data_IF_267604495190
#
_entry.id   IF_267604495190
#
_cell.length_a   1.000
_cell.length_b   1.000
_cell.length_c   1.000
_cell.angle_alpha   90.00
_cell.angle_beta   90.00
_cell.angle_gamma   90.00
#
_symmetry.space_group_name_H-M   'P 1'
#
loop_
_entity.id
_entity.type
_entity.pdbx_description
1 polymer ?
#
# COMPACT_ATOMS: atom_id res chain seq x y z
N UNK A 1 5.14 -27.68 48.10
CA UNK A 1 4.54 -28.79 46.79
C UNK A 1 4.94 -27.26 45.95
N UNK A 2 6.42 -27.28 45.23
CA UNK A 2 6.32 -26.35 44.34
C UNK A 2 5.91 -26.40 42.41
N UNK A 3 4.93 -26.08 42.07
CA UNK A 3 3.88 -26.03 41.11
C UNK A 3 5.02 -25.15 40.40
N UNK A 4 5.61 -25.95 39.23
CA UNK A 4 6.50 -25.25 38.05
C UNK A 4 4.90 -24.93 37.06
N UNK A 5 4.81 -23.34 37.61
CA UNK A 5 3.91 -23.17 36.38
C UNK A 5 4.55 -21.91 35.48
N UNK A 6 5.44 -23.08 34.48
CA UNK A 6 5.93 -22.10 33.74
C UNK A 6 4.78 -20.91 32.67
N UNK A 7 4.06 -20.65 33.18
CA UNK A 7 2.82 -20.19 32.90
C UNK A 7 3.37 -18.67 32.17
N UNK A 8 4.10 -17.88 33.28
CA UNK A 8 4.26 -16.76 33.64
C UNK A 8 5.82 -16.53 33.03
N UNK A 9 6.69 -17.49 32.54
CA UNK A 9 7.94 -17.39 31.45
C UNK A 9 7.28 -17.53 30.24
N UNK A 10 6.27 -18.59 29.88
CA UNK A 10 5.85 -18.51 28.27
C UNK A 10 5.14 -17.46 27.92
N UNK A 11 3.88 -16.74 28.73
CA UNK A 11 3.20 -15.83 28.01
C UNK A 11 3.43 -14.53 28.45
N UNK A 12 4.14 -14.36 29.82
CA UNK A 12 3.98 -13.18 30.69
C UNK A 12 2.98 -13.10 31.68
N UNK A 13 2.16 -14.18 31.75
CA UNK A 13 1.02 -13.75 32.51
C UNK A 13 0.72 -14.43 33.97
N UNK A 14 0.91 -13.90 34.79
CA UNK A 14 0.83 -14.86 36.08
C UNK A 14 -0.47 -15.71 36.06
N UNK A 15 -0.66 -16.79 35.91
CA UNK A 15 -1.38 -17.65 36.29
C UNK A 15 -1.74 -17.76 37.22
N UNK A 16 -3.12 -18.76 37.62
CA UNK A 16 -4.60 -18.96 38.65
C UNK A 16 -3.60 -19.25 39.70
N UNK A 17 -2.61 -19.96 39.68
CA UNK A 17 -1.91 -20.71 40.91
C UNK A 17 -1.01 -19.55 41.54
N UNK A 18 -0.16 -18.37 40.69
CA UNK A 18 0.35 -17.42 41.67
C UNK A 18 -1.05 -16.25 42.42
N UNK A 19 -2.40 -16.01 41.51
CA UNK A 19 -3.05 -15.55 42.56
C UNK A 19 -3.39 -16.30 43.80
N UNK A 20 -3.46 -17.69 43.82
CA UNK A 20 -3.84 -18.67 44.79
C UNK A 20 -2.76 -18.23 46.10
N UNK A 21 -1.45 -18.41 45.54
CA UNK A 21 -0.36 -18.19 46.04
C UNK A 21 -0.81 -16.68 46.95
N UNK A 22 -0.48 -15.64 45.89
CA UNK A 22 -0.80 -14.30 46.92
C UNK A 22 -1.42 -14.31 47.57
N UNK A 23 -3.39 -14.65 47.67
CA UNK A 23 -4.00 -14.39 48.66
C UNK A 23 -4.25 -15.30 49.79
N UNK A 24 -2.85 -16.44 49.44
CA UNK A 24 -2.65 -17.61 50.65
C UNK A 24 -1.49 -16.53 51.87
N UNK A 25 -1.35 -15.68 50.84
CA UNK A 25 0.01 -14.89 51.52
C UNK A 25 -0.70 -13.11 52.24
N UNK A 26 -2.20 -13.36 51.75
CA UNK A 26 -2.88 -12.37 52.23
C UNK A 26 -1.66 -10.55 51.71
N UNK A 27 -1.37 -10.89 50.63
CA UNK A 27 -0.83 -10.10 49.40
C UNK A 27 -1.69 -9.27 48.94
N UNK A 28 -2.65 -7.69 49.53
CA UNK A 28 -3.09 -6.75 48.76
C UNK A 28 -2.92 -6.65 47.72
N UNK A 29 -2.06 -6.20 47.52
CA UNK A 29 -1.78 -5.15 46.21
C UNK A 29 -0.12 -5.98 45.57
N UNK A 30 -0.53 -5.86 44.56
CA UNK A 30 0.61 -6.60 43.44
C UNK A 30 1.58 -5.85 43.53
N UNK A 31 3.13 -5.33 44.03
CA UNK A 31 4.35 -4.80 43.51
C UNK A 31 4.46 -4.33 41.97
N UNK A 32 4.63 -3.00 41.63
CA UNK A 32 4.72 -2.36 40.29
C UNK A 32 5.63 -3.48 39.72
N UNK A 33 6.75 -3.85 40.57
CA UNK A 33 7.88 -4.24 39.62
C UNK A 33 7.62 -6.04 38.87
N UNK A 34 6.30 -6.59 39.53
CA UNK A 34 5.76 -7.64 38.79
C UNK A 34 4.50 -7.00 37.97
N UNK A 35 4.47 -6.24 37.94
CA UNK A 35 3.47 -6.20 37.04
C UNK A 35 4.06 -5.13 35.57
N UNK A 36 4.52 -6.51 35.04
CA UNK A 36 5.38 -5.77 33.23
C UNK A 36 4.76 -4.98 32.07
N UNK A 37 5.25 -4.16 31.49
CA UNK A 37 4.67 -3.15 30.41
C UNK A 37 3.44 -4.01 30.08
N UNK A 38 3.58 -5.51 29.29
CA UNK A 38 2.49 -6.28 28.50
C UNK A 38 1.61 -6.49 29.24
N UNK A 39 1.15 -6.12 30.70
CA UNK A 39 0.19 -6.09 31.59
C UNK A 39 -1.15 -4.95 31.82
N UNK A 40 0.09 -3.67 31.47
CA UNK A 40 -0.79 -2.53 31.76
C UNK A 40 -1.57 -1.92 30.56
N UNK A 41 -2.57 -1.51 31.17
CA UNK A 41 -3.74 -1.56 30.26
C UNK A 41 -3.55 -0.74 28.98
N UNK A 42 -2.70 0.46 29.08
CA UNK A 42 -1.35 0.76 28.02
C UNK A 42 -0.19 0.59 27.53
N UNK A 43 -0.28 -0.94 27.72
CA UNK A 43 0.61 -2.06 26.65
C UNK A 43 0.00 -2.21 25.17
N UNK A 44 0.70 -0.57 24.62
CA UNK A 44 0.61 -1.03 23.04
C UNK A 44 0.96 -1.97 22.38
N UNK A 45 0.89 -2.84 21.76
CA UNK A 45 1.54 -3.77 20.89
C UNK A 45 2.13 -2.68 20.04
N UNK A 46 4.07 -3.43 19.72
CA UNK A 46 4.79 -3.06 19.03
C UNK A 46 3.74 -2.36 17.56
N UNK A 47 3.13 -3.30 17.28
CA UNK A 47 2.36 -2.84 15.71
C UNK A 47 1.74 -1.47 16.33
N UNK A 48 0.70 -1.27 17.06
CA UNK A 48 0.06 -0.31 17.39
C UNK A 48 1.00 1.30 17.89
N UNK A 49 2.11 0.67 18.12
CA UNK A 49 3.08 1.78 18.66
C UNK A 49 3.84 2.57 17.19
N UNK A 50 3.64 1.74 16.12
CA UNK A 50 3.98 2.38 14.79
C UNK A 50 3.20 2.90 14.21
N UNK A 51 2.34 2.28 14.45
CA UNK A 51 0.67 3.21 13.90
C UNK A 51 0.43 4.14 14.49
N UNK A 52 0.75 4.34 15.55
CA UNK A 52 0.14 5.61 17.04
C UNK A 52 1.82 6.55 15.75
N UNK A 53 2.47 6.58 15.27
CA UNK A 53 3.41 7.56 15.32
C UNK A 53 2.53 8.03 13.59
N UNK A 54 1.77 7.39 12.82
CA UNK A 54 1.10 7.80 11.44
C UNK A 54 -0.37 8.38 11.67
N UNK A 55 -1.06 7.77 12.86
CA UNK A 55 -2.08 8.38 13.39
C UNK A 55 -2.19 9.58 13.50
N UNK A 56 -0.88 9.95 14.35
CA UNK A 56 -0.41 10.99 15.20
C UNK A 56 -0.48 12.29 14.22
N UNK A 57 -0.53 12.09 12.79
CA UNK A 57 -0.67 13.48 11.92
C UNK A 57 -2.18 13.87 12.02
N UNK A 58 -3.10 12.66 12.35
CA UNK A 58 -4.31 13.36 12.33
C UNK A 58 -5.23 13.73 13.49
N UNK A 59 -5.56 14.81 13.88
CA UNK A 59 -6.17 15.23 15.26
C UNK A 59 -7.65 14.20 15.78
N UNK A 60 -7.98 13.05 15.13
CA UNK A 60 -9.24 12.08 15.11
C UNK A 60 -8.90 10.96 16.07
N UNK A 61 -10.14 10.18 16.20
CA UNK A 61 -10.17 9.02 17.63
C UNK A 61 -9.43 8.28 16.44
N UNK A 62 -8.85 8.15 15.26
CA UNK A 62 -8.34 7.07 14.51
C UNK A 62 -7.11 5.79 15.41
N UNK A 63 -6.79 6.44 16.22
CA UNK A 63 -5.41 5.86 16.93
C UNK A 63 -6.24 4.84 18.25
N UNK A 64 -7.79 5.95 18.63
CA UNK A 64 -8.18 4.68 19.10
C UNK A 64 -9.25 3.75 18.53
N UNK A 65 -9.83 3.61 17.47
CA UNK A 65 -10.41 2.67 16.35
C UNK A 65 -9.69 1.73 16.46
N UNK A 66 -8.03 1.95 15.72
CA UNK A 66 -6.91 1.10 15.84
C UNK A 66 -6.88 0.29 16.87
N UNK A 67 -6.38 0.72 18.20
CA UNK A 67 -6.40 -0.12 19.21
C UNK A 67 -7.93 -0.92 19.44
N UNK A 68 -8.90 -0.20 19.32
CA UNK A 68 -10.15 -1.11 19.25
C UNK A 68 -10.10 -2.55 18.54
N UNK A 69 -9.88 -1.68 17.41
CA UNK A 69 -9.97 -3.20 15.91
C UNK A 69 -8.46 -3.98 16.49
N UNK A 70 -7.40 -3.86 16.86
CA UNK A 70 -6.26 -4.45 17.28
C UNK A 70 -6.88 -5.75 18.21
N UNK A 71 -7.50 -5.46 19.63
CA UNK A 71 -7.39 -5.68 20.31
C UNK A 71 -8.64 -6.87 20.23
N UNK A 72 -9.92 -6.57 19.49
CA UNK A 72 -10.83 -7.11 18.91
C UNK A 72 -10.25 -8.50 17.81
N UNK A 73 -9.24 -8.37 16.92
CA UNK A 73 -8.60 -9.17 16.41
C UNK A 73 -7.76 -10.07 17.18
N UNK A 74 -6.92 -9.76 18.06
CA UNK A 74 -5.84 -10.73 19.14
C UNK A 74 -6.83 -11.59 20.24
N UNK A 75 -8.50 -10.90 20.11
CA UNK A 75 -9.54 -11.60 21.33
C UNK A 75 -9.76 -12.83 20.66
N UNK A 76 -10.01 -12.82 18.99
CA UNK A 76 -10.61 -13.59 18.15
C UNK A 76 -9.85 -14.80 17.90
N UNK A 77 -8.65 -14.46 17.56
CA UNK A 77 -7.20 -15.04 17.70
C UNK A 77 -7.25 -16.25 18.49
N UNK A 78 -6.68 -15.35 19.90
CA UNK A 78 -6.77 -16.05 21.06
C UNK A 78 -7.76 -17.24 21.61
N UNK A 79 -9.63 -16.55 20.89
CA UNK A 79 -10.71 -18.03 21.02
C UNK A 79 -10.43 -19.18 19.94
N UNK A 80 -10.12 -18.60 18.79
CA UNK A 80 -10.07 -19.46 17.42
C UNK A 80 -8.88 -20.46 17.51
N UNK A 81 -7.70 -19.93 18.37
CA UNK A 81 -6.82 -20.96 18.11
C UNK A 81 -6.54 -22.16 18.34
N UNK A 82 -7.86 -22.73 18.73
CA UNK A 82 -7.73 -24.69 18.79
C UNK A 82 -8.78 -25.17 18.10
N UNK A 83 -9.59 -24.26 16.97
CA UNK A 83 -10.29 -24.89 16.25
C UNK A 83 -10.05 -24.02 14.61
N UNK A 84 -9.54 -25.06 14.01
CA UNK A 84 -9.08 -24.96 12.60
C UNK A 84 -9.94 -24.29 11.53
N UNK A 85 -11.33 -24.99 11.48
CA UNK A 85 -12.96 -24.16 11.16
C UNK A 85 -12.90 -22.98 10.99
N UNK A 86 -13.03 -22.36 12.67
CA UNK A 86 -12.68 -21.19 13.28
C UNK A 86 -11.68 -20.24 12.63
N UNK A 87 -10.74 -20.50 12.47
CA UNK A 87 -9.35 -20.02 11.92
C UNK A 87 -9.50 -20.05 10.26
N UNK A 88 -10.09 -20.89 9.81
CA UNK A 88 -10.26 -20.96 8.11
C UNK A 88 -11.39 -19.69 7.84
N UNK A 89 -12.51 -19.58 8.81
CA UNK A 89 -13.40 -18.77 8.77
C UNK A 89 -13.56 -17.20 8.85
N UNK A 90 -12.65 -16.87 9.72
CA UNK A 90 -11.74 -15.66 10.19
C UNK A 90 -10.93 -15.44 9.27
N UNK A 91 -9.96 -16.26 8.56
CA UNK A 91 -9.06 -15.62 7.70
C UNK A 91 -10.23 -15.27 5.90
N UNK A 92 -10.65 -16.49 5.58
CA UNK A 92 -11.75 -15.74 4.59
C UNK A 92 -12.13 -14.56 4.42
N UNK A 93 -12.98 -14.17 5.93
CA UNK A 93 -13.39 -13.04 6.37
C UNK A 93 -12.11 -11.71 5.72
N UNK A 94 -11.52 -11.92 6.61
CA UNK A 94 -10.83 -10.72 6.30
C UNK A 94 -9.78 -11.00 5.03
N UNK A 95 -9.72 -11.68 4.18
CA UNK A 95 -9.80 -11.84 2.89
C UNK A 95 -10.25 -11.06 1.80
N UNK A 96 -11.97 -11.49 2.53
CA UNK A 96 -13.03 -10.27 1.55
C UNK A 96 -12.56 -8.87 1.75
N UNK A 97 -12.59 -8.19 3.49
CA UNK A 97 -12.29 -7.10 3.61
C UNK A 97 -11.61 -6.62 2.84
N UNK A 98 -9.78 -7.32 3.25
CA UNK A 98 -8.83 -6.91 2.23
C UNK A 98 -8.75 -6.11 0.43
N UNK A 99 -9.82 -7.31 0.05
CA UNK A 99 -10.59 -7.18 -1.56
C UNK A 99 -10.89 -6.37 -1.81
N UNK A 100 -11.74 -5.92 -0.97
CA UNK A 100 -13.13 -4.88 -0.93
C UNK A 100 -12.80 -3.71 -0.74
N UNK A 101 -12.22 -3.67 0.74
CA UNK A 101 -11.34 -2.41 1.33
C UNK A 101 -10.14 -1.69 0.76
N UNK A 102 -9.53 -1.90 -0.15
CA UNK A 102 -8.43 -1.82 -0.64
C UNK A 102 -8.75 -0.85 -1.97
N UNK A 103 -10.02 -1.28 -2.56
CA UNK A 103 -10.42 -0.87 -3.70
C UNK A 103 -11.01 0.14 -3.03
N UNK A 104 -11.17 1.32 -3.52
CA UNK A 104 -12.61 2.04 -3.94
C UNK A 104 -13.18 1.40 -4.61
N UNK A 105 -14.40 0.92 -4.61
CA UNK A 105 -15.73 0.78 -5.59
C UNK A 105 -15.85 2.42 -5.84
N UNK A 106 -15.72 1.86 -7.29
CA UNK A 106 -16.25 3.55 -8.06
C UNK A 106 -17.90 3.65 -7.45
N UNK A 107 -18.10 4.80 -7.02
CA UNK A 107 -19.87 4.68 -7.04
C UNK A 107 -20.66 4.69 -8.68
N UNK A 108 -19.91 4.81 -9.23
CA UNK A 108 -20.37 5.20 -10.86
C UNK A 108 -18.95 4.09 -11.92
N UNK A 109 -19.89 2.52 -12.15
CA UNK A 109 -18.71 2.34 -13.27
C UNK A 109 -19.49 2.43 -14.38
N UNK A 110 -18.60 3.40 -15.17
CA UNK A 110 -18.91 3.80 -16.84
C UNK A 110 -18.31 2.62 -17.21
N UNK A 111 -18.77 1.45 -17.68
CA UNK A 111 -18.64 0.64 -18.62
C UNK A 111 -19.39 1.25 -20.28
N UNK A 112 -18.41 1.54 -20.93
CA UNK A 112 -19.04 2.12 -22.38
C UNK A 112 -18.63 0.70 -22.90
N UNK A 113 -19.65 0.37 -23.64
CA UNK A 113 -19.03 -0.34 -24.82
C UNK A 113 -17.93 -0.18 -25.74
N UNK A 114 -16.99 -0.97 -25.91
CA UNK A 114 -16.35 -0.13 -27.06
C UNK A 114 -16.74 0.30 -28.32
N UNK A 115 -15.92 1.52 -28.72
CA UNK A 115 -16.54 2.38 -29.86
C UNK A 115 -16.69 1.77 -31.00
N UNK A 116 -15.07 0.65 -31.18
CA UNK A 116 -15.51 -0.32 -32.66
C UNK A 116 -15.04 -1.32 -32.44
N UNK A 117 -15.31 -2.42 -32.76
CA UNK A 117 -15.06 -3.95 -32.38
C UNK A 117 -14.21 -4.29 -33.78
N UNK A 118 -12.86 -4.98 -33.43
CA UNK A 118 -12.18 -5.42 -34.89
C UNK A 118 -12.17 -6.60 -34.91
N UNK A 119 -12.84 -7.35 -35.55
CA UNK A 119 -13.31 -8.86 -35.97
C UNK A 119 -12.16 -9.10 -37.18
N UNK A 120 -11.45 -10.17 -36.35
CA UNK A 120 -10.66 -11.13 -37.40
C UNK A 120 -10.72 -11.19 -38.81
N UNK A 121 -10.50 -10.62 -39.69
CA UNK A 121 -11.00 -10.69 -41.38
C UNK A 121 -11.50 -8.49 -41.45
N UNK A 122 -11.83 -8.21 -40.59
CA UNK A 122 -11.93 -6.53 -40.65
C UNK A 122 -11.17 -5.40 -41.33
N UNK A 123 -10.69 -5.61 -42.51
CA UNK A 123 -9.76 -4.82 -43.29
C UNK A 123 -9.80 -3.73 -43.50
N UNK A 124 -9.03 -3.05 -42.08
CA UNK A 124 -7.89 -2.68 -42.98
C UNK A 124 -6.88 -2.38 -42.70
N UNK A 125 -6.19 -2.44 -44.04
CA UNK A 125 -4.54 -2.78 -43.88
C UNK A 125 -3.76 -2.01 -43.66
N UNK A 126 -4.14 -1.26 -42.58
CA UNK A 126 -3.39 -0.44 -41.49
C UNK A 126 -3.24 -0.36 -40.46
N UNK A 127 -2.20 -0.64 -39.99
CA UNK A 127 -1.65 -1.07 -38.26
C UNK A 127 -2.33 0.00 -37.60
N UNK A 128 -2.70 -0.20 -36.13
CA UNK A 128 -3.15 0.39 -35.41
C UNK A 128 -2.46 1.46 -34.71
N UNK A 129 -2.67 2.74 -35.12
CA UNK A 129 -1.43 3.78 -34.49
C UNK A 129 -1.92 4.05 -33.31
N UNK A 130 -0.90 4.09 -32.24
CA UNK A 130 -0.89 3.96 -30.90
C UNK A 130 -1.50 5.72 -30.38
N UNK A 131 -1.46 5.89 -29.52
CA UNK A 131 -2.26 7.39 -28.58
C UNK A 131 -0.90 8.21 -28.71
N UNK A 132 0.57 7.68 -28.62
CA UNK A 132 1.79 8.37 -29.04
C UNK A 132 2.22 8.56 -30.37
N UNK A 133 2.04 8.12 -31.16
CA UNK A 133 1.91 8.48 -32.88
C UNK A 133 1.25 9.28 -33.01
N UNK A 134 -0.10 9.15 -32.35
CA UNK A 134 -1.19 10.65 -32.76
C UNK A 134 -0.96 11.30 -32.38
N UNK A 135 0.01 11.48 -30.81
CA UNK A 135 -0.06 12.84 -30.36
C UNK A 135 1.42 13.44 -30.99
N UNK A 136 2.18 12.46 -31.32
CA UNK A 136 3.65 12.85 -32.28
C UNK A 136 3.00 13.62 -33.65
N UNK A 137 2.28 12.58 -34.56
CA UNK A 137 1.52 13.35 -35.82
C UNK A 137 0.89 14.97 -35.28
N UNK A 138 -0.23 14.89 -34.46
CA UNK A 138 -0.28 16.38 -34.01
C UNK A 138 0.67 17.50 -33.41
N UNK A 139 1.58 17.02 -32.93
CA UNK A 139 2.19 17.90 -32.44
C UNK A 139 3.30 18.94 -33.34
N UNK A 140 3.26 19.67 -33.51
CA UNK A 140 4.30 21.48 -33.74
C UNK A 140 5.40 20.52 -34.18
N UNK A 141 6.12 20.62 -34.90
CA UNK A 141 7.48 20.37 -35.40
C UNK A 141 8.19 21.38 -34.63
N UNK A 142 9.43 20.61 -33.82
CA UNK A 142 10.10 21.25 -33.63
C UNK A 142 11.13 22.40 -34.54
N UNK A 143 11.24 23.77 -33.96
CA UNK A 143 12.90 24.29 -35.00
C UNK A 143 13.85 23.90 -34.65
N UNK A 144 14.49 24.37 -35.52
CA UNK A 144 16.06 23.70 -35.12
C UNK A 144 16.90 24.91 -35.74
N UNK A 145 18.10 25.68 -35.45
CA UNK A 145 18.88 26.23 -36.51
C UNK A 145 19.19 25.63 -37.21
N UNK A 146 19.43 26.33 -37.85
CA UNK A 146 19.94 25.67 -39.85
C UNK A 146 21.10 26.22 -39.88
N UNK A 147 22.41 25.66 -40.31
CA UNK A 147 23.74 25.68 -40.22
C UNK A 147 24.23 27.08 -41.65
N UNK A 148 22.87 26.50 -42.52
CA UNK A 148 23.38 27.24 -44.00
C UNK A 148 22.51 28.89 -43.82
N UNK A 149 21.38 28.75 -43.06
CA UNK A 149 20.68 30.28 -43.08
C UNK A 149 20.81 31.13 -41.40
N UNK A 150 21.61 30.19 -40.70
CA UNK A 150 21.53 30.55 -39.45
C UNK A 150 20.08 31.18 -38.46
N UNK A 151 19.36 30.66 -39.34
CA UNK A 151 17.36 30.90 -38.66
C UNK A 151 17.33 29.77 -37.76
N UNK A 152 16.02 29.77 -36.99
CA UNK A 152 15.26 28.61 -36.34
C UNK A 152 14.00 28.20 -36.78
N UNK A 153 14.16 27.06 -38.50
CA UNK A 153 13.44 26.79 -38.78
C UNK A 153 13.40 25.41 -38.72
N UNK A 154 12.65 24.77 -39.81
CA UNK A 154 12.10 23.08 -40.03
C UNK A 154 12.85 22.32 -41.25
N UNK A 155 14.33 22.65 -41.43
CA UNK A 155 14.74 22.27 -42.52
C UNK A 155 16.19 22.25 -42.16
N UNK A 156 17.04 21.76 -43.17
CA UNK A 156 18.37 21.07 -42.29
C UNK A 156 19.35 21.93 -43.23
N UNK A 157 20.35 21.77 -43.48
CA UNK A 157 21.73 22.30 -44.26
C UNK A 157 21.62 21.77 -45.76
N UNK A 158 21.00 20.50 -45.62
CA UNK A 158 21.15 19.98 -47.05
C UNK A 158 19.69 20.25 -48.10
N UNK A 159 18.44 20.60 -47.14
CA UNK A 159 17.52 21.03 -47.88
C UNK A 159 17.25 22.55 -47.44
N UNK A 160 18.17 23.41 -47.22
CA UNK A 160 17.42 24.98 -47.15
C UNK A 160 18.19 25.70 -48.38
N UNK A 161 17.22 26.82 -48.81
CA UNK A 161 16.87 27.55 -50.05
C UNK A 161 18.13 28.46 -50.14
N UNK A 162 18.07 28.89 -48.95
CA UNK A 162 19.46 29.95 -49.15
C UNK A 162 20.69 30.03 -48.40
N UNK A 163 21.09 28.47 -49.45
CA UNK A 163 22.64 28.01 -49.34
C UNK A 163 23.26 28.53 -49.84
N UNK A 164 24.14 29.45 -49.14
CA UNK A 164 25.49 30.35 -50.07
C UNK A 164 26.30 28.59 -50.86
N UNK A 165 26.15 29.03 -52.26
CA UNK A 165 26.99 27.80 -52.87
C UNK A 165 28.65 27.36 -52.14
N UNK A 166 29.06 26.61 -51.83
CA UNK A 166 30.25 26.81 -51.62
C UNK A 166 31.60 26.97 -52.30
N UNK A 167 32.05 27.91 -52.12
CA UNK A 167 33.47 28.03 -53.15
C UNK A 167 34.01 26.92 -52.86
N UNK A 168 34.54 26.12 -53.90
CA UNK A 168 35.81 25.29 -54.21
C UNK A 168 36.63 25.78 -53.57
N UNK A 169 37.22 25.54 -52.86
CA UNK A 169 39.03 25.46 -52.47
C UNK A 169 39.51 24.98 -53.67
N UNK A 170 40.45 25.71 -54.83
CA UNK A 170 41.47 25.56 -55.66
C UNK A 170 42.26 24.71 -54.74
N UNK A 171 42.55 23.24 -54.79
CA UNK A 171 43.50 22.65 -54.69
C UNK A 171 45.52 23.27 -55.41
#
# INVERSE_FOLDING_TARGET
MFMQCNHFIRTGILCHHIFAVLKNNHVEEILEQYILRRWRRDAISSHLLAMKYVAMETEDDTFKLLTEAYNNIEYCLDHFKRSKEKLLEFVEKAQIIRMLGIRSIPDEINIHPPSSIRTKGSGTKKRMVSAIEKAVATAKKKTRMCTGCNQYVNHNWRTCKVRPARESKQA
#
